data_IF_188996145325
#
_entry.id   IF_188996145325
#
_cell.length_a   1.000
_cell.length_b   1.000
_cell.length_c   1.000
_cell.angle_alpha   90.00
_cell.angle_beta   90.00
_cell.angle_gamma   90.00
#
_symmetry.space_group_name_H-M   'P 1'
#
loop_
_entity.id
_entity.type
_entity.pdbx_description
1 polymer ?
#
# COMPACT_ATOMS: atom_id res chain seq x y z
N UNK A 1 -64.05 5.61 15.31
CA UNK A 1 -62.39 5.77 14.47
C UNK A 1 -61.16 6.01 14.92
N UNK A 2 -60.93 5.83 15.75
CA UNK A 2 -59.32 6.16 16.63
C UNK A 2 -58.62 5.45 17.12
N UNK A 3 -59.27 3.53 17.01
CA UNK A 3 -58.26 3.07 18.03
C UNK A 3 -57.76 2.22 16.64
N UNK A 4 -57.92 2.48 14.83
CA UNK A 4 -56.91 2.00 13.76
C UNK A 4 -55.64 2.43 14.23
N UNK A 5 -55.79 3.54 14.52
CA UNK A 5 -54.28 4.36 14.24
C UNK A 5 -52.93 3.03 15.23
N UNK A 6 -53.77 2.88 16.01
CA UNK A 6 -53.03 1.89 17.63
C UNK A 6 -52.95 1.00 17.05
N UNK A 7 -53.41 0.17 16.00
CA UNK A 7 -53.05 -1.26 15.68
C UNK A 7 -51.97 -0.76 14.58
N UNK A 8 -51.93 0.04 13.67
CA UNK A 8 -51.04 0.58 12.75
C UNK A 8 -49.73 1.37 12.83
N UNK A 9 -49.75 1.75 14.76
CA UNK A 9 -48.22 2.28 15.58
C UNK A 9 -47.67 0.54 16.25
N UNK A 10 -48.38 -0.35 16.73
CA UNK A 10 -48.12 -1.62 17.34
C UNK A 10 -47.21 -2.40 15.64
N UNK A 11 -48.34 -2.11 14.46
CA UNK A 11 -47.87 -3.06 13.21
C UNK A 11 -46.30 -2.33 12.55
N UNK A 12 -45.92 -1.68 12.79
CA UNK A 12 -44.80 -0.51 12.62
C UNK A 12 -43.84 -0.52 13.40
N UNK A 13 -43.69 -0.95 14.62
CA UNK A 13 -43.03 -1.42 15.62
C UNK A 13 -42.20 -2.54 15.82
N UNK A 14 -43.15 -3.58 15.21
CA UNK A 14 -43.15 -5.02 14.81
C UNK A 14 -41.96 -5.24 13.62
N UNK A 15 -42.38 -4.43 12.61
CA UNK A 15 -41.45 -4.20 11.25
C UNK A 15 -40.02 -3.50 11.42
N UNK A 16 -39.85 -3.07 12.54
CA UNK A 16 -38.45 -2.41 12.87
C UNK A 16 -37.39 -3.52 12.87
N UNK A 17 -36.69 -4.20 12.06
CA UNK A 17 -35.45 -5.02 12.34
C UNK A 17 -34.63 -4.21 13.05
N UNK A 18 -34.18 -3.59 13.99
CA UNK A 18 -33.25 -3.16 14.72
C UNK A 18 -32.19 -3.85 14.25
N UNK A 19 -30.80 -2.94 13.96
CA UNK A 19 -29.92 -3.93 13.40
C UNK A 19 -29.22 -4.48 14.40
N UNK A 20 -29.38 -5.81 14.24
CA UNK A 20 -28.97 -6.74 15.39
C UNK A 20 -27.15 -6.85 15.47
N UNK A 21 -26.56 -6.30 14.51
CA UNK A 21 -25.08 -6.91 14.36
C UNK A 21 -24.55 -5.07 14.37
N UNK A 22 -24.74 -4.71 15.89
CA UNK A 22 -23.70 -3.64 16.39
C UNK A 22 -23.01 -4.35 17.45
N UNK A 23 -21.63 -4.72 16.82
CA UNK A 23 -20.09 -4.88 17.29
C UNK A 23 -19.66 -3.92 17.66
N UNK A 24 -19.33 -3.23 19.22
CA UNK A 24 -18.40 -2.66 19.41
C UNK A 24 -17.17 -1.95 18.48
N UNK A 25 -17.15 -0.54 18.92
CA UNK A 25 -15.88 -0.34 18.07
C UNK A 25 -14.55 -1.02 19.03
N UNK A 26 -14.68 -0.67 20.28
CA UNK A 26 -13.55 -0.86 21.45
C UNK A 26 -13.15 -2.35 21.42
N UNK A 27 -13.76 -3.29 20.72
CA UNK A 27 -13.38 -4.87 20.30
C UNK A 27 -12.85 -5.44 18.80
N UNK A 28 -12.70 -4.27 18.30
CA UNK A 28 -12.21 -4.32 17.37
C UNK A 28 -10.89 -3.67 17.03
N UNK A 29 -9.72 -3.90 16.25
CA UNK A 29 -8.47 -3.44 16.01
C UNK A 29 -8.22 -3.63 14.43
N UNK A 30 -8.53 -2.54 14.24
CA UNK A 30 -8.18 -1.89 12.36
C UNK A 30 -6.86 -2.05 12.19
N UNK A 31 -6.70 -2.70 11.15
CA UNK A 31 -5.42 -3.08 10.51
C UNK A 31 -5.31 -1.43 9.65
N UNK A 32 -3.86 -1.32 9.23
CA UNK A 32 -3.59 0.22 8.69
C UNK A 32 -2.38 -0.62 7.48
N UNK A 33 -1.67 -1.26 7.80
CA UNK A 33 -0.74 -1.89 7.00
C UNK A 33 -0.21 -3.13 6.90
N UNK A 34 -0.25 -3.55 6.08
CA UNK A 34 0.25 -5.52 6.11
C UNK A 34 1.48 -5.12 5.33
N UNK A 35 2.12 -6.31 5.99
CA UNK A 35 3.36 -6.69 5.52
C UNK A 35 3.84 -8.19 5.25
N UNK A 36 4.09 -8.47 4.42
CA UNK A 36 4.55 -9.72 3.68
C UNK A 36 5.98 -10.34 3.27
N UNK A 37 6.50 -10.82 4.12
CA UNK A 37 7.95 -11.77 4.09
C UNK A 37 7.82 -13.41 3.97
N UNK A 38 8.80 -13.70 3.14
CA UNK A 38 9.15 -15.36 3.47
C UNK A 38 10.42 -15.20 4.39
N UNK A 39 10.17 -15.87 5.44
CA UNK A 39 11.46 -16.12 6.36
C UNK A 39 12.38 -17.46 5.94
N UNK A 40 13.33 -17.54 6.59
CA UNK A 40 14.70 -17.77 6.69
C UNK A 40 13.97 -19.54 7.02
N UNK A 41 12.95 -20.17 6.88
CA UNK A 41 12.32 -21.17 7.68
C UNK A 41 11.34 -21.47 6.33
N UNK A 42 11.33 -20.59 5.51
CA UNK A 42 10.10 -20.41 4.26
C UNK A 42 8.72 -20.62 4.77
N UNK A 43 8.57 -19.65 5.86
CA UNK A 43 7.55 -19.80 6.44
C UNK A 43 6.92 -18.08 5.63
N UNK A 44 5.77 -18.18 5.72
CA UNK A 44 5.02 -16.80 5.47
C UNK A 44 4.91 -16.40 6.81
N UNK A 45 5.53 -14.58 7.23
CA UNK A 45 5.42 -14.23 8.09
C UNK A 45 4.59 -13.36 7.23
N UNK A 46 3.66 -12.47 8.29
CA UNK A 46 2.58 -11.58 8.20
C UNK A 46 3.14 -10.64 9.24
N UNK A 47 3.49 -9.17 9.01
CA UNK A 47 3.41 -8.19 9.74
C UNK A 47 2.44 -7.29 9.60
N UNK A 48 1.66 -6.96 10.81
CA UNK A 48 0.41 -5.61 10.60
C UNK A 48 0.90 -4.60 11.20
N UNK A 49 0.18 -3.35 11.38
CA UNK A 49 0.21 -2.12 11.98
C UNK A 49 -1.25 -1.79 12.72
N UNK A 50 -1.61 -1.82 13.67
CA UNK A 50 -2.59 -1.62 14.59
C UNK A 50 -2.76 0.11 14.88
N UNK A 51 -2.90 1.03 14.58
CA UNK A 51 -3.15 2.52 14.89
C UNK A 51 -3.41 2.19 16.68
N UNK A 52 -2.87 3.10 17.27
CA UNK A 52 -2.71 3.55 18.62
C UNK A 52 -4.09 4.41 18.98
N UNK A 53 -4.42 4.54 19.75
CA UNK A 53 -5.55 5.76 19.78
C UNK A 53 -5.02 6.07 20.99
N UNK A 54 -4.40 7.53 20.85
CA UNK A 54 -3.97 8.23 21.97
C UNK A 54 -4.89 8.99 22.27
N UNK A 55 -5.15 8.72 24.04
CA UNK A 55 -5.71 9.66 24.62
C UNK A 55 -5.68 11.01 24.43
N UNK A 56 -6.61 11.86 24.18
CA UNK A 56 -6.99 13.50 24.15
C UNK A 56 -6.52 13.40 25.59
N UNK A 57 -5.14 14.20 25.37
CA UNK A 57 -4.38 14.71 26.73
C UNK A 57 -5.50 16.13 26.72
N UNK A 58 -5.86 16.26 28.05
CA UNK A 58 -6.42 18.03 28.19
C UNK A 58 -5.44 18.67 27.80
N UNK A 59 -5.84 20.19 27.33
CA UNK A 59 -4.98 21.32 26.96
C UNK A 59 -4.29 21.89 28.13
N UNK A 60 -3.13 21.74 28.13
CA UNK A 60 -2.35 21.99 29.02
C UNK A 60 -1.40 20.48 29.52
N UNK A 61 -1.34 19.68 29.11
CA UNK A 61 -0.36 18.56 29.39
C UNK A 61 0.83 18.33 28.59
N UNK A 62 2.27 19.09 28.85
CA UNK A 62 3.52 18.54 28.34
C UNK A 62 3.39 17.40 27.47
N UNK A 63 3.00 17.45 26.36
CA UNK A 63 3.51 16.28 25.82
C UNK A 63 5.28 15.50 25.57
N UNK A 64 5.65 15.24 26.70
CA UNK A 64 7.23 14.36 26.66
C UNK A 64 7.32 13.39 26.29
N UNK A 65 6.02 12.63 26.02
CA UNK A 65 6.15 11.08 25.81
C UNK A 65 6.14 11.13 23.83
N UNK A 66 7.43 10.72 23.69
CA UNK A 66 7.26 9.83 22.25
C UNK A 66 6.69 8.55 22.44
N UNK A 67 5.71 8.47 22.49
CA UNK A 67 4.85 7.50 22.34
C UNK A 67 4.96 7.07 20.98
N UNK A 68 5.22 6.01 20.23
CA UNK A 68 4.71 5.15 19.09
C UNK A 68 3.21 5.34 18.59
N UNK A 69 3.18 5.98 17.51
CA UNK A 69 1.30 5.92 17.60
C UNK A 69 0.75 4.81 16.63
N UNK A 70 1.73 3.92 16.56
CA UNK A 70 0.81 2.62 16.05
C UNK A 70 1.85 1.47 16.86
N UNK A 71 1.08 0.18 17.10
CA UNK A 71 1.39 -1.08 17.41
C UNK A 71 1.77 -1.94 16.25
N UNK A 72 3.42 -2.51 16.00
CA UNK A 72 3.42 -3.41 15.22
C UNK A 72 3.18 -4.93 15.87
N UNK A 73 2.80 -6.02 15.68
CA UNK A 73 2.60 -7.10 15.54
C UNK A 73 3.21 -7.83 14.04
N UNK A 74 3.96 -9.39 14.57
CA UNK A 74 4.16 -10.22 13.14
C UNK A 74 3.95 -11.78 14.10
N UNK A 75 3.55 -11.95 13.14
CA UNK A 75 3.25 -14.28 12.98
C UNK A 75 3.79 -14.54 12.03
N UNK A 76 4.06 -15.91 11.93
CA UNK A 76 4.48 -16.53 10.99
C UNK A 76 3.80 -17.72 10.90
N UNK A 77 3.51 -18.68 9.46
CA UNK A 77 2.45 -19.57 9.42
C UNK A 77 2.40 -20.72 7.90
N UNK A 78 2.56 -21.70 7.46
CA UNK A 78 2.85 -22.33 6.49
C UNK A 78 2.06 -21.96 5.36
N UNK A 79 0.90 -20.59 5.62
CA UNK A 79 0.44 -19.89 4.15
C UNK A 79 0.38 -18.67 4.78
N UNK A 80 -0.04 -17.48 4.19
CA UNK A 80 -0.80 -16.30 4.38
C UNK A 80 -2.10 -16.20 5.24
N UNK A 81 -3.16 -17.46 5.22
CA UNK A 81 -4.16 -17.67 5.66
C UNK A 81 -3.38 -18.28 7.34
N UNK A 82 -2.87 -18.72 7.68
CA UNK A 82 -1.97 -19.51 8.77
C UNK A 82 -1.38 -18.48 9.75
N UNK A 83 -0.93 -17.38 8.86
CA UNK A 83 0.16 -16.32 9.71
C UNK A 83 -0.73 -15.55 10.10
N UNK A 84 -2.07 -15.33 8.96
CA UNK A 84 -3.38 -14.15 9.44
C UNK A 84 -3.85 -14.70 10.70
N UNK A 85 -3.97 -16.33 11.00
CA UNK A 85 -4.71 -16.79 11.81
C UNK A 85 -4.17 -16.81 13.38
N UNK A 86 -2.37 -17.02 12.85
CA UNK A 86 -1.56 -16.72 14.32
C UNK A 86 -2.03 -15.19 15.05
N UNK A 87 -2.15 -14.65 14.11
CA UNK A 87 -1.96 -12.78 14.46
C UNK A 87 -3.12 -12.68 15.35
N UNK A 88 -4.61 -13.28 14.96
CA UNK A 88 -5.72 -13.42 15.50
C UNK A 88 -5.31 -13.91 16.89
N UNK A 89 -4.82 -14.76 16.69
CA UNK A 89 -5.14 -15.41 18.09
C UNK A 89 -4.12 -14.79 19.20
N UNK A 90 -3.26 -13.85 18.72
CA UNK A 90 -2.30 -12.97 19.67
C UNK A 90 -2.62 -11.77 19.74
N UNK A 91 -3.99 -11.69 19.05
CA UNK A 91 -5.00 -10.16 19.79
C UNK A 91 -6.28 -10.82 20.28
N UNK A 92 -6.49 -10.00 21.58
CA UNK A 92 -8.18 -9.92 21.72
C UNK A 92 -9.02 -9.77 21.31
N UNK A 93 -8.67 -8.61 20.39
CA UNK A 93 -9.29 -7.63 19.67
C UNK A 93 -9.90 -8.35 18.37
N UNK A 94 -10.72 -8.35 17.73
CA UNK A 94 -10.79 -9.13 16.02
C UNK A 94 -10.34 -8.13 15.56
N UNK A 95 -9.57 -8.77 14.28
CA UNK A 95 -8.90 -7.84 13.70
C UNK A 95 -9.71 -7.70 12.15
N UNK A 96 -9.50 -6.26 12.00
CA UNK A 96 -10.18 -5.56 10.78
C UNK A 96 -9.67 -5.40 9.59
N UNK A 97 -9.83 -5.74 8.51
CA UNK A 97 -9.17 -5.17 7.38
C UNK A 97 -9.64 -3.85 6.97
N UNK A 98 -9.37 -2.59 6.66
CA UNK A 98 -9.91 -1.49 6.25
C UNK A 98 -9.85 -1.48 4.64
N UNK A 99 -11.24 -0.82 3.91
CA UNK A 99 -11.10 -0.87 2.38
C UNK A 99 -9.85 -0.17 1.98
N UNK A 100 -9.39 0.59 2.56
CA UNK A 100 -7.60 1.48 1.72
C UNK A 100 -6.60 1.11 2.40
N UNK A 101 -5.69 -0.07 2.78
CA UNK A 101 -4.92 -0.29 3.40
C UNK A 101 -3.42 -0.28 2.12
N UNK A 102 -2.21 -0.40 2.90
CA UNK A 102 -0.90 -0.79 2.33
C UNK A 102 -0.62 -2.41 2.32
N UNK A 103 -0.35 -2.62 1.54
CA UNK A 103 0.14 -4.11 1.55
C UNK A 103 1.56 -3.85 1.06
N UNK A 104 2.87 -3.76 2.08
CA UNK A 104 4.15 -3.96 1.86
C UNK A 104 4.32 -5.42 1.86
N UNK A 105 5.29 -5.90 0.10
CA UNK A 105 5.68 -7.08 -0.04
C UNK A 105 7.65 -7.00 0.21
N UNK A 106 7.75 -8.09 0.96
CA UNK A 106 9.66 -7.95 1.31
C UNK A 106 9.93 -8.01 -0.49
N UNK A 107 11.40 -7.51 -0.69
CA UNK A 107 11.41 -7.81 -2.00
C UNK A 107 12.56 -9.33 -1.90
N UNK A 108 12.77 -10.16 -1.51
CA UNK A 108 12.74 -11.36 -1.15
C UNK A 108 11.80 -12.36 -1.58
N UNK A 109 10.33 -12.17 -1.26
CA UNK A 109 9.04 -12.88 -0.92
C UNK A 109 8.76 -12.16 -2.52
N UNK A 110 9.05 -10.89 -2.75
CA UNK A 110 8.44 -10.66 -4.13
C UNK A 110 8.90 -11.26 -5.36
N UNK A 111 10.48 -11.84 -5.30
CA UNK A 111 11.32 -12.37 -6.06
C UNK A 111 10.94 -13.98 -6.26
N UNK A 112 10.33 -14.68 -4.84
CA UNK A 112 10.09 -15.64 -4.61
C UNK A 112 8.73 -15.77 -5.45
N UNK A 113 8.12 -15.07 -5.76
CA UNK A 113 6.38 -14.76 -6.24
C UNK A 113 5.40 -14.36 -5.26
N UNK A 114 4.63 -13.53 -5.95
CA UNK A 114 3.41 -12.95 -5.27
C UNK A 114 1.89 -13.71 -5.21
N UNK A 115 2.03 -14.95 -6.47
CA UNK A 115 0.58 -15.30 -6.28
C UNK A 115 -0.41 -15.55 -5.15
N UNK A 116 0.55 -16.46 -3.79
CA UNK A 116 -0.12 -17.20 -3.17
C UNK A 116 -1.06 -15.61 -2.02
N UNK A 117 -0.15 -14.49 -1.96
CA UNK A 117 -0.27 -12.93 -1.70
C UNK A 117 -1.94 -12.71 -2.30
N UNK A 118 -2.05 -12.86 -3.46
CA UNK A 118 -2.76 -12.08 -4.44
C UNK A 118 -3.77 -13.04 -4.33
N UNK A 119 -3.83 -14.59 -4.43
CA UNK A 119 -4.97 -14.99 -4.21
C UNK A 119 -5.76 -14.96 -2.69
N UNK A 120 -4.99 -14.81 -1.50
CA UNK A 120 -5.50 -13.94 -0.56
C UNK A 120 -6.53 -13.21 0.20
N UNK A 121 -5.52 -11.99 -0.79
CA UNK A 121 -6.44 -10.75 -0.79
C UNK A 121 -7.83 -10.84 -1.78
N UNK A 122 -7.96 -12.43 -2.74
CA UNK A 122 -9.45 -11.85 -3.61
C UNK A 122 -10.01 -13.04 -2.38
N UNK A 123 -9.70 -14.08 -2.22
CA UNK A 123 -10.65 -14.80 -2.03
C UNK A 123 -11.38 -14.75 -0.48
N UNK A 124 -10.51 -13.98 0.28
CA UNK A 124 -10.78 -13.59 1.66
C UNK A 124 -11.91 -12.32 1.25
N UNK A 125 -13.16 -12.76 2.11
CA UNK A 125 -14.71 -11.43 2.01
C UNK A 125 -13.52 -10.61 2.75
N UNK A 126 -12.92 -11.00 3.98
CA UNK A 126 -12.46 -9.80 4.58
C UNK A 126 -11.24 -8.82 4.09
N UNK A 127 -11.09 -9.14 2.98
CA UNK A 127 -10.12 -8.25 2.48
C UNK A 127 -10.62 -7.37 1.50
N UNK A 128 -10.73 -5.76 1.51
CA UNK A 128 -11.21 -5.37 0.35
C UNK A 128 -10.43 -5.01 -0.83
N UNK A 129 -10.91 -5.11 -2.10
CA UNK A 129 -9.81 -5.31 -3.31
C UNK A 129 -9.68 -4.18 -3.67
N UNK A 130 -9.23 -2.94 -2.71
CA UNK A 130 -8.78 -1.66 -3.28
C UNK A 130 -7.47 -1.43 -2.31
N UNK A 131 -6.28 -2.42 -1.50
CA UNK A 131 -5.02 -2.66 -1.40
C UNK A 131 -4.22 -2.14 -2.11
N UNK A 132 -3.31 -0.84 -1.43
CA UNK A 132 -2.61 -0.60 -2.79
C UNK A 132 -1.24 -1.51 -2.47
N UNK A 133 -0.26 -1.76 -3.36
CA UNK A 133 0.78 -2.64 -3.02
C UNK A 133 1.81 -2.02 -3.47
N UNK A 134 3.03 -2.09 -2.79
CA UNK A 134 4.48 -1.61 -2.27
C UNK A 134 5.23 -3.01 -2.25
N UNK A 135 6.40 -3.05 -2.32
CA UNK A 135 7.34 -3.32 -2.41
C UNK A 135 8.61 -2.89 -1.79
N UNK A 136 9.40 -3.81 -0.94
CA UNK A 136 10.22 -3.02 -0.07
C UNK A 136 11.51 -2.95 -1.06
N UNK A 137 12.45 -1.96 -1.09
CA UNK A 137 13.90 -2.11 -1.92
C UNK A 137 14.46 -2.94 -1.12
N UNK A 138 15.28 -3.81 -2.49
CA UNK A 138 16.08 -4.65 -2.06
C UNK A 138 17.29 -3.79 -1.60
N UNK A 139 17.83 -4.98 -0.06
CA UNK A 139 17.22 -5.99 0.28
C UNK A 139 16.49 -6.24 1.54
N UNK A 140 15.55 -5.15 1.43
CA UNK A 140 14.93 -4.94 2.70
C UNK A 140 13.45 -5.69 2.71
N UNK A 141 13.10 -6.04 4.28
CA UNK A 141 11.87 -6.63 4.03
C UNK A 141 10.69 -5.94 4.52
N UNK A 142 9.68 -6.57 4.27
CA UNK A 142 8.34 -5.80 4.20
C UNK A 142 8.07 -5.54 5.61
N UNK A 143 8.47 -6.50 6.72
CA UNK A 143 8.60 -6.04 8.63
C UNK A 143 9.72 -4.79 8.67
N UNK A 144 10.72 -4.75 8.46
CA UNK A 144 11.74 -3.30 8.76
C UNK A 144 10.81 -2.54 8.27
N UNK A 145 9.94 -1.85 6.93
CA UNK A 145 9.24 -1.34 6.69
C UNK A 145 8.10 -1.16 7.48
N UNK A 146 7.68 -1.76 7.99
CA UNK A 146 6.71 -1.79 9.09
C UNK A 146 7.04 -1.31 10.17
N UNK A 147 8.13 -1.58 10.78
CA UNK A 147 8.69 -1.60 12.49
C UNK A 147 8.97 0.43 12.45
N UNK A 148 9.48 0.81 11.10
CA UNK A 148 10.42 2.12 11.20
C UNK A 148 9.27 2.94 11.84
N UNK A 149 9.50 3.98 12.52
CA UNK A 149 8.96 5.22 13.09
C UNK A 149 9.65 6.16 12.60
N UNK A 150 9.01 6.75 11.72
CA UNK A 150 9.43 8.41 11.11
C UNK A 150 9.45 9.24 11.59
N UNK A 151 10.35 10.44 11.65
CA UNK A 151 10.21 11.38 12.70
C UNK A 151 9.63 12.39 12.47
N UNK A 152 9.10 12.18 11.57
CA UNK A 152 8.24 13.72 10.95
C UNK A 152 7.23 13.95 11.65
N UNK A 153 6.76 15.36 12.39
CA UNK A 153 6.07 15.71 13.49
C UNK A 153 3.91 15.38 13.21
N UNK A 154 3.89 14.94 11.38
CA UNK A 154 2.85 15.56 11.15
C UNK A 154 1.24 14.44 11.09
N UNK A 155 1.56 13.54 10.60
CA UNK A 155 0.98 12.28 10.97
C UNK A 155 1.76 10.84 11.07
N UNK A 156 0.74 10.10 11.49
CA UNK A 156 1.04 9.00 12.01
C UNK A 156 1.43 7.83 10.91
N UNK A 157 1.96 7.08 10.94
CA UNK A 157 2.11 6.14 9.96
C UNK A 157 2.20 5.89 8.33
N UNK A 158 2.38 4.83 7.89
CA UNK A 158 2.90 4.92 6.30
C UNK A 158 1.72 5.17 5.63
N UNK A 159 0.48 5.14 5.89
CA UNK A 159 -0.80 5.42 4.87
C UNK A 159 -0.98 6.36 4.60
N UNK A 160 -0.48 7.19 5.40
CA UNK A 160 -0.77 9.15 5.79
C UNK A 160 0.38 9.62 4.85
N UNK A 161 1.73 8.98 5.25
CA UNK A 161 2.66 9.25 3.92
C UNK A 161 2.36 9.05 2.52
N UNK A 162 2.23 7.94 2.25
CA UNK A 162 1.12 7.56 1.13
C UNK A 162 0.27 8.51 0.30
N UNK A 163 -0.85 8.84 0.99
CA UNK A 163 -1.45 10.06 0.61
C UNK A 163 -1.48 11.46 0.52
N UNK A 164 -0.18 11.74 1.49
CA UNK A 164 0.64 13.00 1.20
C UNK A 164 1.11 12.66 -0.03
N UNK A 165 2.02 11.74 -0.41
CA UNK A 165 2.71 11.89 -1.61
C UNK A 165 1.98 11.58 -2.86
N UNK A 166 0.78 10.69 -3.36
CA UNK A 166 -0.16 10.64 -4.44
C UNK A 166 -0.60 12.34 -4.68
N UNK A 167 -1.07 12.62 -3.47
CA UNK A 167 -1.49 14.21 -3.42
C UNK A 167 -0.50 15.19 -4.19
N UNK A 168 0.69 14.99 -4.06
CA UNK A 168 1.88 16.48 -4.49
C UNK A 168 2.99 15.94 -5.03
N UNK A 169 3.41 14.38 -5.10
CA UNK A 169 4.40 13.88 -5.43
C UNK A 169 4.10 12.76 -6.97
N UNK A 170 3.83 13.23 -7.65
CA UNK A 170 3.07 11.91 -8.55
C UNK A 170 3.94 11.46 -9.20
N UNK A 171 5.28 11.84 -9.97
CA UNK A 171 6.06 11.69 -10.63
C UNK A 171 7.04 10.63 -10.31
N UNK A 172 7.34 10.27 -9.07
CA UNK A 172 8.38 9.63 -8.34
C UNK A 172 8.74 8.06 -8.17
N UNK A 173 7.05 7.93 -8.12
CA UNK A 173 6.61 6.52 -8.54
C UNK A 173 5.08 6.73 -8.77
N UNK A 174 4.53 5.25 -9.26
CA UNK A 174 3.45 5.12 -9.07
C UNK A 174 2.56 3.71 -8.35
N UNK A 175 1.81 3.84 -7.88
CA UNK A 175 0.61 3.01 -7.42
C UNK A 175 -0.12 2.20 -8.03
N UNK A 176 -0.23 0.96 -7.59
CA UNK A 176 -1.46 0.17 -8.42
C UNK A 176 -2.30 -0.76 -7.01
N UNK A 177 -3.58 -0.56 -7.38
CA UNK A 177 -4.63 -1.57 -6.13
C UNK A 177 -4.45 -2.86 -6.63
N UNK A 178 -4.10 -3.95 -5.98
CA UNK A 178 -4.68 -5.46 -5.47
C UNK A 178 -5.13 -5.81 -6.68
N UNK A 179 -6.58 -5.38 -6.73
CA UNK A 179 -7.48 -6.05 -7.93
C UNK A 179 -6.60 -5.61 -9.00
N UNK A 180 -6.32 -4.47 -9.38
CA UNK A 180 -5.91 -3.99 -11.10
C UNK A 180 -4.21 -4.75 -10.92
N UNK A 181 -3.32 -5.39 -10.02
CA UNK A 181 -2.63 -5.50 -10.07
C UNK A 181 -2.35 -7.36 -10.48
N UNK A 182 -3.41 -7.93 -10.06
CA UNK A 182 -4.51 -9.36 -10.14
C UNK A 182 -5.04 -9.28 -11.57
N UNK A 183 -6.15 -8.42 -11.77
CA UNK A 183 -6.10 -8.14 -13.14
C UNK A 183 -5.32 -7.98 -14.46
N UNK A 184 -4.14 -7.39 -14.39
CA UNK A 184 -2.91 -7.37 -15.15
C UNK A 184 -2.37 -8.50 -15.48
N UNK A 185 -2.05 -9.53 -14.10
CA UNK A 185 -1.22 -10.49 -14.32
C UNK A 185 -2.47 -11.88 -15.08
N UNK A 186 -3.84 -11.98 -14.79
CA UNK A 186 -4.37 -12.89 -15.49
C UNK A 186 -5.00 -12.52 -17.21
N UNK A 187 -4.62 -11.35 -17.07
CA UNK A 187 -4.85 -11.16 -18.79
C UNK A 187 -3.88 -11.21 -19.80
N UNK A 188 -2.32 -11.53 -19.10
CA UNK A 188 -0.99 -11.58 -19.87
C UNK A 188 -1.03 -10.18 -20.82
N UNK A 189 -1.68 -9.14 -20.90
CA UNK A 189 -1.62 -8.06 -21.13
C UNK A 189 -0.70 -7.17 -21.22
N UNK A 190 -0.51 -6.37 -20.14
CA UNK A 190 0.85 -5.79 -19.49
C UNK A 190 1.48 -6.43 -18.43
N UNK A 191 2.80 -6.13 -18.70
CA UNK A 191 3.75 -6.55 -17.19
C UNK A 191 3.05 -5.30 -15.90
N UNK A 192 3.96 -6.37 -15.07
CA UNK A 192 2.60 -5.02 -13.65
C UNK A 192 3.49 -5.01 -13.54
N UNK A 193 3.58 -3.60 -12.60
CA UNK A 193 4.79 -2.96 -11.57
C UNK A 193 3.75 -2.35 -10.57
N UNK A 194 5.05 -2.68 -9.64
CA UNK A 194 4.18 -1.79 -8.13
C UNK A 194 4.90 -0.21 -7.50
N UNK A 195 5.19 0.00 -6.59
CA UNK A 195 5.95 1.72 -6.19
C UNK A 195 6.94 0.78 -5.21
N UNK A 196 8.47 1.50 -5.43
CA UNK A 196 8.92 0.70 -4.44
C UNK A 196 8.87 1.61 -3.33
N UNK A 197 9.10 1.16 -2.02
CA UNK A 197 9.37 2.17 -0.44
C UNK A 197 10.26 1.61 0.27
N UNK A 198 11.48 2.35 0.96
CA UNK A 198 12.41 2.44 1.01
C UNK A 198 12.56 3.45 2.63
N UNK A 199 13.33 3.15 3.46
CA UNK A 199 13.67 4.01 4.80
C UNK A 199 15.03 4.81 4.57
N UNK A 200 15.05 5.95 4.48
CA UNK A 200 15.83 6.99 4.87
C UNK A 200 16.65 7.29 6.44
N UNK A 201 17.21 6.29 7.22
CA UNK A 201 17.54 6.68 8.17
C UNK A 201 18.00 7.78 8.70
N UNK A 202 18.92 8.17 8.12
CA UNK A 202 19.51 9.66 8.34
C UNK A 202 18.57 10.51 8.83
N UNK A 203 17.41 10.89 7.56
CA UNK A 203 16.01 11.83 7.83
C UNK A 203 15.01 11.07 8.10
N UNK A 204 15.22 10.15 8.67
CA UNK A 204 14.03 9.56 10.17
C UNK A 204 12.78 9.58 8.83
N UNK A 205 12.67 9.36 7.93
CA UNK A 205 11.56 9.48 6.78
C UNK A 205 11.35 8.23 5.87
N UNK A 206 10.14 7.88 5.59
CA UNK A 206 10.12 7.27 4.07
C UNK A 206 10.34 7.47 2.78
N UNK A 207 11.12 7.23 1.77
CA UNK A 207 11.61 7.02 0.56
C UNK A 207 10.19 6.07 -0.32
N UNK A 208 9.69 6.95 -1.17
CA UNK A 208 8.56 5.96 -2.11
C UNK A 208 9.00 7.08 -3.58
N UNK A 209 10.19 5.94 -4.25
CA UNK A 209 10.63 6.01 -5.27
C UNK A 209 11.42 5.20 -6.06
N UNK A 210 11.02 5.30 -7.43
CA UNK A 210 11.25 3.98 -8.30
C UNK A 210 10.28 2.67 -8.35
N UNK A 211 10.02 2.00 -8.98
CA UNK A 211 9.05 0.99 -9.33
C UNK A 211 10.11 -0.40 -9.39
N UNK A 212 9.14 -1.65 -8.66
CA UNK A 212 8.78 -2.57 -9.03
C UNK A 212 8.42 -3.53 -10.04
N UNK A 213 9.11 -4.28 -11.12
CA UNK A 213 8.77 -4.54 -12.10
C UNK A 213 8.71 -6.00 -12.40
N UNK A 214 7.69 -6.50 -12.84
CA UNK A 214 7.19 -8.20 -12.67
C UNK A 214 7.10 -8.96 -13.88
N UNK A 215 8.09 -9.87 -13.56
CA UNK A 215 7.45 -10.85 -15.23
C UNK A 215 6.77 -11.97 -14.46
N UNK A 216 5.23 -12.28 -15.33
CA UNK A 216 4.42 -12.67 -14.74
C UNK A 216 4.30 -12.47 -13.00
N UNK A 217 4.35 -13.35 -11.83
CA UNK A 217 4.02 -13.04 -10.91
C UNK A 217 5.20 -12.94 -9.77
N UNK A 218 6.52 -13.23 -10.59
CA UNK A 218 7.67 -12.70 -9.89
C UNK A 218 8.55 -11.41 -10.26
N UNK A 219 9.18 -10.59 -8.93
CA UNK A 219 9.96 -9.50 -9.22
C UNK A 219 11.26 -10.12 -10.46
N UNK A 220 11.35 -9.05 -11.21
CA UNK A 220 11.98 -9.27 -12.31
C UNK A 220 13.21 -7.95 -12.14
N UNK A 221 13.27 -6.90 -11.73
CA UNK A 221 14.24 -5.96 -11.44
C UNK A 221 13.20 -4.72 -11.14
N UNK A 222 14.50 -3.47 -10.21
CA UNK A 222 13.58 -2.37 -10.28
C UNK A 222 14.24 -1.10 -10.79
N UNK A 223 13.02 -0.81 -11.01
CA UNK A 223 13.38 0.39 -11.83
C UNK A 223 13.50 2.10 -10.51
N UNK A 224 14.72 2.79 -10.89
CA UNK A 224 15.00 3.49 -10.51
C UNK A 224 14.07 4.91 -10.36
N UNK A 225 14.29 5.98 -9.76
CA UNK A 225 13.67 7.10 -9.58
C UNK A 225 13.47 8.05 -11.22
N UNK A 226 14.81 8.00 -11.97
CA UNK A 226 14.78 8.54 -13.39
C UNK A 226 13.96 7.95 -14.38
N UNK A 227 14.39 6.29 -14.01
CA UNK A 227 13.72 5.21 -15.45
C UNK A 227 12.28 5.20 -15.17
N UNK A 228 11.96 5.33 -13.63
CA UNK A 228 10.20 5.47 -13.06
C UNK A 228 9.79 6.75 -13.96
N UNK A 229 10.42 8.12 -14.07
CA UNK A 229 9.66 9.25 -14.36
C UNK A 229 9.82 8.92 -16.17
N UNK A 230 10.55 8.14 -16.48
CA UNK A 230 10.44 7.85 -18.09
C UNK A 230 9.03 7.25 -18.45
N UNK A 231 8.76 5.56 -17.60
CA UNK A 231 8.18 4.81 -17.86
C UNK A 231 6.42 5.59 -17.16
N UNK A 232 7.19 7.17 -16.83
CA UNK A 232 5.24 7.65 -16.33
C UNK A 232 4.98 8.34 -17.91
N UNK A 233 6.16 9.21 -17.98
CA UNK A 233 6.01 9.86 -19.06
C UNK A 233 5.05 8.73 -20.57
N UNK A 234 6.30 7.86 -20.74
CA UNK A 234 5.60 6.32 -21.56
C UNK A 234 4.35 6.06 -21.62
N UNK A 235 3.94 6.05 -20.42
CA UNK A 235 2.30 5.26 -20.00
C UNK A 235 1.14 6.34 -19.42
N UNK A 236 1.59 7.72 -19.93
CA UNK A 236 0.58 8.78 -19.74
C UNK A 236 0.12 9.06 -18.38
N UNK A 237 1.17 8.36 -16.94
CA UNK A 237 0.60 8.45 -15.59
C UNK A 237 1.76 9.70 -14.90
N UNK A 238 2.54 10.00 -15.67
CA UNK A 238 3.13 11.65 -14.95
C UNK A 238 2.17 12.57 -15.32
N UNK A 239 1.46 12.95 -14.43
CA UNK A 239 0.91 14.25 -14.79
C UNK A 239 1.47 15.40 -14.10
N UNK A 240 2.45 15.80 -13.30
CA UNK A 240 3.29 16.71 -13.25
C UNK A 240 4.39 16.30 -12.74
N UNK A 241 5.86 16.92 -13.31
CA UNK A 241 6.85 16.15 -12.88
C UNK A 241 8.36 17.09 -12.97
N UNK A 242 9.53 16.86 -12.57
CA UNK A 242 10.74 17.71 -12.70
C UNK A 242 11.75 16.42 -13.45
N UNK A 243 12.02 17.26 -14.74
CA UNK A 243 12.55 16.40 -15.32
C UNK A 243 14.39 17.37 -15.19
N UNK A 244 15.22 17.23 -14.73
CA UNK A 244 16.97 18.08 -14.52
C UNK A 244 18.02 17.25 -15.87
N UNK A 245 18.33 18.24 -16.49
CA UNK A 245 19.28 17.73 -17.52
C UNK A 245 20.86 18.38 -17.46
N UNK A 246 21.82 17.49 -17.32
CA UNK A 246 23.03 18.17 -16.99
C UNK A 246 23.57 18.28 -18.93
N UNK A 247 24.07 19.65 -18.55
CA UNK A 247 24.40 20.26 -20.04
C UNK A 247 26.41 19.93 -20.39
N UNK A 248 26.63 19.77 -19.33
CA UNK A 248 28.03 18.96 -19.38
C UNK A 248 28.61 18.27 -18.67
N UNK A 249 29.66 17.50 -18.76
CA UNK A 249 29.88 16.31 -18.37
C UNK A 249 30.63 16.80 -16.94
N UNK A 250 31.25 17.80 -16.74
CA UNK A 250 31.64 18.75 -15.13
C UNK A 250 30.40 19.09 -14.62
N UNK A 251 30.55 18.77 -13.38
CA UNK A 251 30.21 18.59 -11.81
C UNK A 251 29.54 20.09 -11.34
N UNK A 252 30.46 21.25 -12.31
CA UNK A 252 30.45 22.16 -12.32
C UNK A 252 29.28 23.22 -13.44
N UNK A 253 29.23 22.34 -14.31
CA UNK A 253 28.48 22.86 -15.02
C UNK A 253 26.87 23.06 -15.10
N UNK A 254 26.37 23.94 -15.96
CA UNK A 254 24.86 24.71 -15.71
C UNK A 254 23.92 23.30 -15.66
N UNK A 255 23.17 23.07 -14.69
CA UNK A 255 22.24 22.28 -14.68
C UNK A 255 20.65 22.98 -14.97
N UNK A 256 20.28 22.27 -15.96
CA UNK A 256 18.88 22.95 -16.15
C UNK A 256 17.66 22.63 -15.90
N UNK A 257 17.17 22.93 -14.94
CA UNK A 257 15.49 21.92 -14.80
C UNK A 257 14.48 22.34 -15.39
N UNK A 258 13.62 21.49 -15.74
CA UNK A 258 12.17 21.55 -16.30
C UNK A 258 10.79 21.33 -15.24
N UNK A 259 10.10 22.05 -14.92
CA UNK A 259 9.20 21.72 -13.70
C UNK A 259 7.80 21.36 -14.73
N UNK A 260 6.88 20.98 -13.85
CA UNK A 260 5.11 20.41 -14.76
C UNK A 260 5.75 19.81 -15.74
N UNK A 261 6.93 19.23 -16.59
CA UNK A 261 6.81 18.13 -17.50
C UNK A 261 5.25 17.42 -17.23
N UNK A 262 4.95 17.42 -18.19
CA UNK A 262 3.86 16.73 -18.83
C UNK A 262 3.92 15.57 -19.87
N UNK A 263 3.45 14.48 -20.15
CA UNK A 263 3.53 13.94 -21.52
C UNK A 263 2.46 13.84 -21.85
N UNK A 264 1.68 13.57 -23.32
CA UNK A 264 0.60 12.67 -23.90
C UNK A 264 1.31 11.94 -24.97
N UNK A 265 1.67 10.26 -24.89
CA UNK A 265 2.60 9.56 -25.48
C UNK A 265 0.88 8.60 -26.47
N UNK A 266 1.64 8.38 -27.60
CA UNK A 266 0.64 7.37 -28.35
C UNK A 266 1.70 6.52 -29.12
N UNK A 267 1.68 5.49 -28.57
CA UNK A 267 2.33 4.30 -29.11
C UNK A 267 1.44 3.87 -30.31
N UNK A 268 2.54 3.79 -31.78
CA UNK A 268 2.52 3.46 -33.01
C UNK A 268 2.49 2.13 -33.14
N UNK A 269 1.95 0.79 -33.17
CA UNK A 269 2.50 -0.62 -33.54
C UNK A 269 2.23 -0.83 -34.95
N UNK A 270 3.84 -0.57 -35.90
CA UNK A 270 4.04 -0.86 -37.33
C UNK A 270 4.69 -2.26 -36.81
N UNK A 271 3.75 -2.95 -38.45
CA UNK A 271 4.74 -4.69 -38.24
C UNK A 271 5.74 -4.39 -39.48
N UNK A 272 7.24 -4.64 -39.01
CA UNK A 272 7.84 -5.03 -39.89
C UNK A 272 8.71 -6.25 -40.10
N UNK A 273 8.62 -6.86 -41.64
CA UNK A 273 9.48 -8.56 -41.45
C UNK A 273 8.16 -9.42 -40.58
N UNK A 274 7.13 -9.47 -39.77
CA UNK A 274 6.63 -10.24 -39.40
C UNK A 274 7.14 -9.70 -37.53
N UNK A 275 7.92 -8.85 -37.23
CA UNK A 275 8.42 -8.29 -36.02
C UNK A 275 6.88 -7.04 -35.70
N UNK A 276 6.80 -6.57 -34.25
CA UNK A 276 6.05 -5.79 -33.80
C UNK A 276 7.37 -4.36 -33.97
N UNK A 277 6.92 -3.06 -34.34
CA UNK A 277 7.81 -1.85 -34.44
C UNK A 277 6.95 -0.96 -33.84
N UNK A 278 7.54 -0.72 -32.49
CA UNK A 278 7.26 0.34 -31.82
C UNK A 278 6.95 1.83 -31.84
#
# INVERSE_FOLDING_TARGET
MSHKWYWLIILSLLTVPGCWDLEEVDRRAFITNIGIDIDSQNQVRMTIQIPLLKEILPPGARSGSRGKDFQTISASGSSVYEAFSALEAMTERRLVIQQKQLLVIGSETARAGVNPILDWLLRSPKTPPHCLILVAQSPRTAKEILEFTPQTKTMPGLTSDLTRRLATKSDRTYFIESWLFHQKLLYGSKDVYAGLIDIDEKEGKYIMEGLAVFNGHRLAGELNYEESQTFGLLTNQMKAGRITFDFSDDIAGPKYSLRAVKGKTKIKVLVNEGQPFF
#
